data_IF_610855002190
#
_entry.id   IF_610855002190
#
_cell.length_a   1.000
_cell.length_b   1.000
_cell.length_c   1.000
_cell.angle_alpha   90.00
_cell.angle_beta   90.00
_cell.angle_gamma   90.00
#
_symmetry.space_group_name_H-M   'P 1'
#
loop_
_entity.id
_entity.type
_entity.pdbx_description
1 polymer ?
#
# COMPACT_ATOMS: atom_id res chain seq x y z
N UNK A 1 6.14 9.41 -31.98
CA UNK A 1 7.28 10.31 -31.85
C UNK A 1 7.07 11.25 -33.02
N UNK A 2 6.54 10.64 -34.13
CA UNK A 2 6.68 11.74 -35.24
C UNK A 2 5.20 12.62 -35.38
N UNK A 3 4.77 12.68 -34.48
CA UNK A 3 3.16 13.93 -34.22
C UNK A 3 3.34 14.49 -33.50
N UNK A 4 4.64 14.93 -32.63
CA UNK A 4 5.15 16.15 -31.80
C UNK A 4 4.03 15.96 -30.22
N UNK A 5 3.25 14.48 -30.15
CA UNK A 5 2.81 14.32 -29.04
C UNK A 5 2.97 13.40 -27.81
N UNK A 6 2.57 14.18 -26.61
CA UNK A 6 2.94 13.23 -24.92
C UNK A 6 2.30 12.44 -24.98
N UNK A 7 2.63 11.12 -24.68
CA UNK A 7 1.71 10.18 -23.97
C UNK A 7 1.63 10.21 -22.68
N UNK A 8 0.67 9.86 -21.78
CA UNK A 8 0.18 9.86 -20.83
C UNK A 8 -0.43 8.62 -20.40
N UNK A 9 0.65 7.42 -19.74
CA UNK A 9 0.22 6.13 -19.18
C UNK A 9 -0.88 6.39 -17.97
N UNK A 10 -2.04 5.97 -17.79
CA UNK A 10 -3.04 5.57 -17.07
C UNK A 10 -3.44 3.92 -16.77
N UNK A 11 -3.33 4.03 -15.28
CA UNK A 11 -3.88 2.45 -15.00
C UNK A 11 -5.37 3.18 -14.36
N UNK A 12 -5.45 3.65 -13.17
CA UNK A 12 -6.81 4.00 -12.07
C UNK A 12 -6.89 5.14 -12.26
N UNK A 13 -6.04 5.88 -12.32
CA UNK A 13 -5.94 7.31 -12.46
C UNK A 13 -5.94 8.17 -10.96
N UNK A 14 -5.61 7.47 -9.65
CA UNK A 14 -5.43 7.73 -8.62
C UNK A 14 -4.55 9.08 -8.29
N UNK A 15 -3.51 9.66 -9.49
CA UNK A 15 -2.68 10.65 -9.07
C UNK A 15 -3.14 11.45 -10.24
N UNK A 16 -4.11 11.21 -10.81
CA UNK A 16 -4.64 12.17 -12.01
C UNK A 16 -4.63 13.60 -12.26
N UNK A 17 -5.55 14.07 -10.62
CA UNK A 17 -6.19 15.20 -10.62
C UNK A 17 -5.34 16.40 -10.86
N UNK A 18 -4.37 16.32 -10.01
CA UNK A 18 -3.34 17.51 -10.11
C UNK A 18 -2.72 17.46 -11.28
N UNK A 19 -3.09 16.92 -12.34
CA UNK A 19 -2.48 17.15 -13.82
C UNK A 19 -3.22 17.67 -14.56
N UNK A 20 -4.66 17.31 -14.54
CA UNK A 20 -5.89 18.10 -15.11
C UNK A 20 -5.76 19.79 -14.70
N UNK A 21 -5.37 19.89 -13.56
CA UNK A 21 -5.56 21.65 -13.10
C UNK A 21 -4.41 22.30 -13.33
N UNK A 22 -3.33 21.80 -13.45
CA UNK A 22 -2.22 22.56 -13.98
C UNK A 22 -1.27 22.30 -15.03
N UNK A 23 -1.82 21.58 -16.18
CA UNK A 23 -1.53 21.18 -17.04
C UNK A 23 -2.39 21.54 -18.83
N UNK A 24 -1.62 22.13 -19.63
CA UNK A 24 -2.35 21.95 -20.78
C UNK A 24 -1.91 20.69 -21.54
N UNK A 25 -3.19 20.15 -21.54
CA UNK A 25 -3.24 18.97 -22.53
C UNK A 25 -3.46 17.98 -23.74
N UNK A 26 -3.83 19.33 -24.32
CA UNK A 26 -4.59 19.45 -26.09
C UNK A 26 -3.53 18.36 -26.60
N UNK A 27 -1.92 18.53 -26.01
CA UNK A 27 -1.31 17.31 -27.65
C UNK A 27 -0.98 15.87 -26.08
N UNK A 28 -2.01 15.98 -25.53
CA UNK A 28 -1.25 14.22 -24.39
C UNK A 28 -2.51 13.52 -25.24
N UNK A 29 -2.15 12.37 -25.63
CA UNK A 29 -2.69 11.09 -25.68
C UNK A 29 -2.57 10.44 -24.52
N UNK A 30 -3.71 10.21 -24.16
CA UNK A 30 -4.04 9.08 -22.52
C UNK A 30 -3.93 8.22 -23.03
N UNK A 31 -3.09 7.20 -22.71
CA UNK A 31 -2.64 5.47 -23.00
C UNK A 31 -3.28 4.72 -21.68
N UNK A 32 -4.50 4.32 -21.86
CA UNK A 32 -4.71 3.18 -20.74
C UNK A 32 -4.10 1.72 -20.43
N UNK A 33 -3.82 1.55 -19.74
CA UNK A 33 -3.10 0.53 -19.20
C UNK A 33 -3.91 -0.95 -19.04
N UNK A 34 -5.10 -0.70 -18.45
CA UNK A 34 -6.09 -1.39 -17.66
C UNK A 34 -6.42 -2.52 -18.72
N UNK A 35 -5.85 -3.16 -19.79
CA UNK A 35 -6.00 -4.16 -20.75
C UNK A 35 -4.99 -5.08 -20.29
N UNK A 36 -3.89 -4.64 -19.86
CA UNK A 36 -2.83 -5.15 -19.06
C UNK A 36 -2.91 -5.93 -17.84
N UNK A 37 -3.69 -6.93 -17.33
CA UNK A 37 -4.20 -6.99 -16.05
C UNK A 37 -3.44 -8.44 -15.32
N UNK A 38 -3.08 -9.33 -16.71
CA UNK A 38 -2.43 -10.46 -15.39
C UNK A 38 -1.79 -10.56 -14.72
N UNK A 39 -1.89 -11.65 -13.89
CA UNK A 39 -0.87 -11.73 -12.73
C UNK A 39 -0.65 -13.15 -12.73
N UNK A 40 1.14 -13.54 -12.57
CA UNK A 40 1.44 -15.14 -12.95
C UNK A 40 2.29 -14.70 -11.46
N UNK A 41 2.03 -15.96 -10.75
CA UNK A 41 2.49 -16.27 -9.29
C UNK A 41 3.55 -17.56 -9.51
N UNK A 42 4.77 -17.25 -9.79
CA UNK A 42 5.98 -18.52 -9.05
C UNK A 42 6.43 -18.57 -7.45
N UNK A 43 5.21 -19.35 -7.06
CA UNK A 43 5.47 -19.30 -5.45
C UNK A 43 7.04 -19.96 -4.83
N UNK A 44 7.44 -20.88 -5.79
CA UNK A 44 8.77 -21.29 -5.45
C UNK A 44 9.44 -20.29 -5.34
N UNK A 45 9.71 -19.68 -6.64
CA UNK A 45 10.66 -18.26 -6.72
C UNK A 45 10.34 -17.15 -5.41
N UNK A 46 9.40 -17.27 -5.45
CA UNK A 46 8.44 -16.35 -4.63
C UNK A 46 8.25 -15.07 -5.50
N UNK A 47 8.00 -14.98 -6.80
CA UNK A 47 7.69 -14.29 -7.20
C UNK A 47 6.74 -13.53 -8.39
N UNK A 48 5.99 -12.38 -8.33
CA UNK A 48 5.06 -12.36 -9.24
C UNK A 48 5.15 -11.46 -10.04
N UNK A 49 4.85 -12.23 -11.06
CA UNK A 49 4.98 -10.92 -12.55
C UNK A 49 3.42 -10.36 -13.11
N UNK A 50 3.48 -9.01 -13.15
CA UNK A 50 2.24 -8.23 -12.84
C UNK A 50 2.13 -6.94 -13.71
N UNK A 51 1.01 -7.75 -14.60
CA UNK A 51 1.04 -6.90 -15.63
C UNK A 51 0.54 -5.16 -15.71
N UNK A 52 0.65 -3.86 -16.61
CA UNK A 52 1.30 -2.57 -15.67
C UNK A 52 -0.48 -2.08 -15.81
N UNK A 53 -1.23 -2.51 -15.77
CA UNK A 53 -2.66 -2.48 -15.83
C UNK A 53 -3.89 -3.17 -14.44
N UNK A 54 -2.92 -4.22 -14.11
CA UNK A 54 -3.70 -4.84 -12.63
C UNK A 54 -3.71 -4.03 -11.36
N UNK A 55 -4.31 -3.84 -10.33
CA UNK A 55 -4.89 -3.46 -9.28
C UNK A 55 -4.49 -4.73 -8.09
N UNK A 56 -4.20 -3.79 -6.85
CA UNK A 56 -3.70 -4.91 -5.88
C UNK A 56 -4.59 -5.80 -5.55
N UNK A 57 -5.79 -5.67 -5.69
CA UNK A 57 -7.44 -6.56 -5.35
C UNK A 57 -6.55 -8.25 -6.04
N UNK A 58 -6.02 -7.95 -7.46
CA UNK A 58 -6.26 -9.39 -8.30
C UNK A 58 -4.69 -9.79 -7.60
N UNK A 59 -3.46 -8.84 -7.11
CA UNK A 59 -2.33 -9.54 -7.00
C UNK A 59 -2.43 -10.10 -5.42
N UNK A 60 -3.31 -9.38 -4.92
CA UNK A 60 -3.34 -10.08 -3.73
C UNK A 60 -3.88 -11.45 -3.39
N UNK A 61 -5.18 -11.28 -4.06
CA UNK A 61 -5.86 -12.57 -4.10
C UNK A 61 -5.30 -13.80 -4.41
N UNK A 62 -4.12 -13.69 -5.72
CA UNK A 62 -3.15 -14.30 -6.03
C UNK A 62 -2.18 -14.83 -5.80
N UNK A 63 -1.86 -13.83 -4.70
CA UNK A 63 -0.75 -14.64 -3.78
C UNK A 63 -1.05 -15.09 -2.39
N UNK A 64 -2.22 -14.78 -2.04
CA UNK A 64 -2.79 -15.48 -0.90
C UNK A 64 -2.99 -16.87 -0.90
N UNK A 65 -3.36 -16.83 -2.31
CA UNK A 65 -3.55 -18.69 -2.25
C UNK A 65 -2.34 -19.67 -2.13
N UNK A 66 -1.18 -18.73 -1.80
CA UNK A 66 0.21 -19.93 -1.86
C UNK A 66 0.60 -19.20 -0.76
N UNK A 67 -0.38 -18.54 0.27
CA UNK A 67 0.29 -18.09 1.64
C UNK A 67 1.72 -17.09 1.68
N UNK A 68 1.09 -16.31 0.29
CA UNK A 68 2.50 -15.02 0.32
C UNK A 68 1.79 -13.78 -0.04
N UNK A 69 2.46 -12.73 0.42
CA UNK A 69 1.69 -11.70 0.63
C UNK A 69 3.15 -10.61 -0.23
N UNK A 70 2.33 -9.71 -0.80
CA UNK A 70 2.60 -8.53 -1.24
C UNK A 70 2.67 -7.29 -0.65
N UNK A 71 4.25 -6.46 -0.84
CA UNK A 71 3.98 -4.63 -0.46
C UNK A 71 3.15 -3.98 -0.92
N UNK A 72 1.87 -4.32 -0.55
CA UNK A 72 0.23 -3.55 -1.09
C UNK A 72 0.35 -2.65 -0.21
N UNK A 73 -0.45 -0.94 -0.65
CA UNK A 73 -1.08 -0.36 -0.27
C UNK A 73 -2.72 -0.28 0.69
N UNK A 74 -2.96 0.38 1.21
CA UNK A 74 -4.35 1.14 1.98
C UNK A 74 -5.59 0.09 0.81
N UNK A 75 -5.42 0.64 -0.38
CA UNK A 75 -6.52 0.63 -1.05
C UNK A 75 -6.42 0.20 -2.38
N UNK A 76 -7.27 -1.27 -2.10
CA UNK A 76 -7.47 -3.00 -3.02
C UNK A 76 -7.37 -2.35 -4.77
N UNK A 77 -8.20 -1.08 -5.07
CA UNK A 77 -8.33 -0.92 -6.28
C UNK A 77 -6.99 0.46 -6.78
N UNK A 78 -6.17 0.42 -6.56
CA UNK A 78 -4.86 1.17 -6.97
C UNK A 78 -4.28 0.52 -7.80
N UNK A 79 -3.84 0.95 -8.71
CA UNK A 79 -2.87 0.67 -9.76
C UNK A 79 -1.51 -0.25 -8.78
N UNK A 80 -1.01 -1.34 -9.40
CA UNK A 80 0.13 -1.85 -8.68
C UNK A 80 1.34 -1.00 -9.36
N UNK A 81 1.56 -0.81 -10.67
CA UNK A 81 2.72 -0.15 -10.92
C UNK A 81 3.58 1.41 -10.86
N UNK A 82 1.66 1.80 -11.02
CA UNK A 82 2.48 3.27 -10.53
C UNK A 82 2.07 3.79 -8.79
N UNK A 83 1.63 3.10 -8.22
CA UNK A 83 2.17 2.79 -7.03
C UNK A 83 3.17 2.18 -6.54
N UNK A 84 3.85 1.50 -7.11
CA UNK A 84 5.11 0.67 -6.63
C UNK A 84 6.29 1.74 -7.29
N UNK A 85 6.35 1.67 -8.38
CA UNK A 85 7.39 2.76 -9.25
C UNK A 85 7.18 3.92 -8.34
N UNK A 86 6.24 4.59 -8.04
CA UNK A 86 6.41 6.00 -6.88
C UNK A 86 7.01 5.60 -5.20
N UNK A 87 7.58 4.66 -4.90
CA UNK A 87 8.05 4.39 -4.20
C UNK A 87 7.11 3.10 -2.87
N UNK A 88 5.96 3.33 -2.75
CA UNK A 88 4.56 2.81 -2.34
C UNK A 88 4.63 1.95 -1.07
N UNK A 89 4.52 3.01 0.19
CA UNK A 89 4.24 2.63 1.40
C UNK A 89 3.47 1.78 1.96
N UNK A 90 3.82 0.47 2.07
CA UNK A 90 3.14 -0.77 2.61
C UNK A 90 2.71 -0.59 4.60
N UNK A 91 1.42 -1.20 4.92
CA UNK A 91 1.11 -1.32 5.81
C UNK A 91 2.67 -2.68 6.73
N UNK A 92 3.39 -2.80 5.83
CA UNK A 92 4.18 -3.82 6.02
C UNK A 92 5.95 -3.07 5.95
N UNK A 93 5.90 -2.20 5.90
CA UNK A 93 7.21 -0.65 5.59
C UNK A 93 8.05 -0.96 6.37
N UNK A 94 7.88 -1.09 7.82
CA UNK A 94 8.62 -0.91 9.02
C UNK A 94 9.48 -2.14 8.62
N UNK A 95 8.79 -3.68 8.22
CA UNK A 95 10.11 -5.12 8.21
C UNK A 95 10.32 -5.35 6.96
N UNK A 96 9.86 -4.75 5.65
CA UNK A 96 9.84 -5.05 4.50
C UNK A 96 10.62 -3.88 3.70
N UNK A 97 10.91 -2.35 4.08
CA UNK A 97 10.73 -1.08 3.52
C UNK A 97 9.57 -0.84 2.70
N UNK A 98 10.00 -0.41 1.34
CA UNK A 98 8.84 0.67 0.36
C UNK A 98 8.67 -0.85 -0.34
N UNK A 99 7.64 -0.57 -1.24
CA UNK A 99 7.11 -1.66 -2.31
C UNK A 99 8.65 -1.68 -3.36
N UNK A 100 8.95 -0.67 -3.63
CA UNK A 100 10.16 -0.12 -4.74
C UNK A 100 10.77 -1.03 -4.61
N UNK A 101 11.23 -1.49 -3.25
CA UNK A 101 12.86 -2.60 -3.35
C UNK A 101 12.41 -3.70 -3.54
N UNK A 102 11.11 -4.42 -3.13
CA UNK A 102 10.82 -5.64 -4.06
C UNK A 102 10.40 -5.62 -5.85
N UNK A 103 10.83 -4.75 -6.35
CA UNK A 103 10.98 -5.42 -7.58
C UNK A 103 12.19 -5.62 -8.34
N UNK A 104 11.82 -6.65 -9.01
CA UNK A 104 13.04 -7.29 -9.46
C UNK A 104 13.42 -7.35 -10.90
N UNK A 105 12.41 -6.80 -11.37
CA UNK A 105 12.83 -6.47 -13.23
C UNK A 105 10.87 -5.73 -13.58
N UNK A 106 11.32 -4.67 -14.94
CA UNK A 106 10.71 -3.82 -15.27
C UNK A 106 10.63 -3.86 -16.78
N UNK A 107 9.55 -4.59 -17.44
CA UNK A 107 9.64 -4.30 -18.56
C UNK A 107 8.40 -2.72 -19.39
N UNK A 108 9.31 -2.24 -19.90
CA UNK A 108 8.51 -1.05 -20.06
C UNK A 108 8.98 -0.62 -22.04
N UNK A 109 7.78 0.04 -22.30
CA UNK A 109 8.29 0.68 -24.30
C UNK A 109 8.69 1.91 -23.76
N UNK A 110 10.24 1.97 -24.83
CA UNK A 110 10.40 3.76 -24.92
C UNK A 110 10.03 4.54 -25.52
N UNK A 111 10.52 5.55 -25.35
CA UNK A 111 10.18 6.81 -26.02
C UNK A 111 10.39 6.32 -27.63
N UNK A 112 11.29 5.27 -28.42
CA UNK A 112 11.33 4.73 -29.21
C UNK A 112 10.63 3.67 -29.97
N UNK A 113 9.61 3.34 -29.27
CA UNK A 113 8.96 2.24 -29.49
C UNK A 113 9.53 0.61 -29.50
N UNK A 114 10.76 0.77 -28.54
CA UNK A 114 11.32 -0.75 -28.14
C UNK A 114 11.07 -1.16 -26.68
N UNK A 115 10.78 -2.50 -26.93
CA UNK A 115 10.20 -3.17 -25.31
C UNK A 115 11.42 -3.46 -24.87
N UNK A 116 12.16 -2.94 -23.59
CA UNK A 116 12.96 -3.13 -23.02
C UNK A 116 12.57 -4.11 -21.80
N UNK A 117 13.37 -5.03 -21.36
CA UNK A 117 12.66 -5.89 -19.83
C UNK A 117 14.61 -5.40 -19.12
N UNK A 118 14.15 -4.59 -17.99
CA UNK A 118 15.24 -3.92 -17.50
C UNK A 118 15.42 -4.36 -15.77
N UNK A 119 16.75 -4.66 -15.14
CA UNK A 119 16.90 -5.40 -13.65
C UNK A 119 18.44 -4.89 -13.26
N UNK A 120 18.97 -5.57 -11.81
CA UNK A 120 19.90 -4.68 -12.08
C UNK A 120 21.35 -4.92 -12.32
N UNK A 121 21.15 -6.26 -13.56
CA UNK A 121 22.36 -6.56 -13.95
C UNK A 121 22.50 -5.84 -15.63
N UNK A 122 21.43 -5.95 -15.90
CA UNK A 122 20.76 -5.65 -17.61
C UNK A 122 21.17 -3.87 -17.76
N UNK A 123 20.53 -3.63 -16.83
CA UNK A 123 20.76 -1.95 -16.81
C UNK A 123 20.38 -1.27 -15.30
N UNK A 124 21.21 -0.83 -14.83
CA UNK A 124 21.30 -0.74 -13.43
C UNK A 124 20.92 1.07 -13.21
N UNK A 125 21.33 1.87 -13.54
CA UNK A 125 21.08 3.21 -14.18
C UNK A 125 19.78 3.53 -14.29
N UNK A 126 19.09 3.06 -15.41
CA UNK A 126 17.79 3.12 -15.72
C UNK A 126 16.51 2.49 -14.64
N UNK A 127 17.19 1.19 -14.31
CA UNK A 127 16.32 0.34 -13.13
C UNK A 127 16.51 1.01 -11.85
N UNK A 128 17.81 1.83 -11.66
CA UNK A 128 17.70 2.79 -10.46
C UNK A 128 16.73 3.65 -10.71
N UNK A 129 16.75 4.46 -11.84
CA UNK A 129 15.65 5.51 -11.92
C UNK A 129 14.26 5.81 -12.09
N UNK A 130 13.83 3.86 -12.39
CA UNK A 130 12.58 3.62 -12.90
C UNK A 130 11.91 3.46 -11.23
N UNK A 131 12.58 3.19 -9.93
CA UNK A 131 12.47 2.75 -9.60
C UNK A 131 11.93 3.69 -8.10
N UNK A 132 11.22 4.33 -7.51
CA UNK A 132 10.77 5.33 -6.37
C UNK A 132 10.48 6.66 -7.57
N UNK A 133 11.07 7.19 -8.47
CA UNK A 133 11.56 8.41 -9.14
C UNK A 133 10.28 8.54 -9.92
N UNK A 134 9.10 8.27 -9.65
CA UNK A 134 7.84 7.99 -10.52
C UNK A 134 8.59 7.69 -11.67
N UNK A 135 8.69 6.49 -12.72
CA UNK A 135 9.03 5.88 -13.25
C UNK A 135 8.30 5.77 -14.96
N UNK A 136 7.65 6.84 -14.80
CA UNK A 136 6.67 7.52 -15.78
C UNK A 136 7.43 7.85 -17.35
N UNK A 137 8.44 8.68 -16.51
CA UNK A 137 9.81 9.59 -17.68
C UNK A 137 10.13 8.94 -18.73
N UNK A 138 10.24 7.68 -18.63
CA UNK A 138 11.30 6.87 -19.31
C UNK A 138 10.92 5.75 -20.09
N UNK A 139 9.18 5.48 -19.98
CA UNK A 139 9.02 5.07 -21.00
C UNK A 139 7.48 4.43 -20.31
N UNK A 140 6.79 3.61 -21.22
CA UNK A 140 5.28 3.07 -20.27
C UNK A 140 5.77 1.61 -19.92
N UNK A 141 5.64 1.29 -18.71
CA UNK A 141 5.65 -0.31 -17.83
C UNK A 141 4.35 -0.77 -18.57
N UNK A 142 4.83 -1.74 -18.52
CA UNK A 142 3.97 -2.50 -19.35
C UNK A 142 4.20 -3.89 -18.76
N UNK A 143 4.89 -4.49 -17.38
CA UNK A 143 4.90 -5.44 -16.67
C UNK A 143 5.89 -4.89 -15.12
N UNK A 144 5.80 -5.45 -14.25
CA UNK A 144 6.75 -6.05 -13.20
C UNK A 144 6.69 -6.99 -12.58
N UNK A 145 8.36 -7.26 -12.34
CA UNK A 145 8.43 -8.73 -11.54
C UNK A 145 8.51 -8.40 -9.73
N UNK A 146 7.79 -8.82 -8.80
CA UNK A 146 8.19 -8.40 -7.95
C UNK A 146 8.34 -9.35 -6.80
N UNK A 147 8.87 -8.92 -5.33
CA UNK A 147 9.43 -10.63 -4.48
C UNK A 147 7.68 -10.06 -3.40
N UNK A 148 7.83 -11.39 -3.39
CA UNK A 148 6.66 -11.75 -2.23
C UNK A 148 7.58 -12.71 -0.97
N UNK A 149 6.34 -12.08 -0.17
CA UNK A 149 7.27 -12.57 1.50
C UNK A 149 6.04 -13.97 2.12
N UNK A 150 6.72 -14.99 2.45
CA UNK A 150 5.94 -15.77 3.28
C UNK A 150 5.11 -15.34 4.38
N UNK A 151 3.95 -14.19 4.12
CA UNK A 151 3.17 -14.14 5.63
C UNK A 151 1.77 -14.48 4.87
N UNK A 152 1.13 -15.35 5.46
CA UNK A 152 -0.25 -15.67 5.19
C UNK A 152 -1.35 -15.17 5.92
N UNK A 153 -0.87 -14.41 7.11
CA UNK A 153 -2.13 -13.95 8.24
C UNK A 153 -1.82 -12.73 8.62
N UNK A 154 -2.08 -12.07 9.21
CA UNK A 154 -2.06 -10.81 9.80
C UNK A 154 -2.82 -10.48 10.34
N UNK A 155 -2.48 -9.72 11.89
CA UNK A 155 -3.43 -8.83 12.01
C UNK A 155 -3.80 -7.01 12.56
N UNK A 156 -4.80 -7.08 11.77
CA UNK A 156 -5.05 -5.90 11.82
C UNK A 156 -6.42 -5.09 12.34
N UNK A 157 -6.04 -4.00 12.92
CA UNK A 157 -7.55 -2.92 13.82
C UNK A 157 -7.29 -1.96 13.60
N UNK A 158 -8.20 -0.94 14.43
CA UNK A 158 -8.37 0.58 14.47
C UNK A 158 -8.57 0.71 15.74
N UNK A 159 -7.96 2.13 16.37
CA UNK A 159 -8.62 2.03 17.39
C UNK A 159 -8.69 3.92 17.49
N UNK A 160 -10.16 4.36 17.99
CA UNK A 160 -10.85 5.55 17.75
C UNK A 160 -11.11 6.10 19.10
N UNK A 161 -10.61 7.43 18.75
CA UNK A 161 -10.98 8.40 19.78
C UNK A 161 -11.51 9.81 19.44
N UNK A 162 -12.46 10.33 20.71
CA UNK A 162 -12.58 11.88 20.69
C UNK A 162 -11.11 12.26 20.20
N UNK A 163 -11.83 13.53 19.07
CA UNK A 163 -10.72 15.09 18.61
C UNK A 163 -10.54 15.42 19.89
N UNK A 164 -10.84 15.75 20.68
CA UNK A 164 -10.84 16.14 22.05
C UNK A 164 -9.34 15.70 22.69
N UNK A 165 -9.57 14.18 22.44
CA UNK A 165 -8.32 13.51 22.74
C UNK A 165 -6.99 13.08 21.84
N UNK A 166 -6.94 13.89 20.66
CA UNK A 166 -6.07 14.14 19.78
C UNK A 166 -4.07 14.47 20.40
N UNK A 167 -4.59 15.26 21.06
CA UNK A 167 -2.81 15.93 21.29
C UNK A 167 -2.42 14.48 22.29
N UNK A 168 -2.93 14.42 23.47
CA UNK A 168 -2.43 13.61 24.27
C UNK A 168 -2.03 11.56 23.43
N UNK A 169 -2.87 11.26 22.21
CA UNK A 169 -3.11 10.41 21.87
C UNK A 169 -1.76 10.56 20.82
N UNK A 170 -1.42 11.60 19.95
CA UNK A 170 -0.28 11.75 18.42
C UNK A 170 0.57 11.79 19.23
N UNK A 171 0.87 12.39 21.24
CA UNK A 171 2.19 12.20 21.55
C UNK A 171 2.71 10.96 21.70
N UNK A 172 1.88 10.18 22.74
CA UNK A 172 1.79 9.04 22.81
C UNK A 172 2.39 8.01 22.02
N UNK A 173 1.52 8.26 20.88
CA UNK A 173 1.96 7.30 19.50
C UNK A 173 3.41 8.06 19.02
N UNK A 174 3.48 9.03 18.45
CA UNK A 174 4.91 9.28 18.53
C UNK A 174 5.81 9.28 19.37
N UNK A 175 5.82 8.78 20.48
CA UNK A 175 7.15 8.06 21.59
C UNK A 175 7.37 6.98 21.54
N UNK A 176 6.23 5.77 21.71
CA UNK A 176 6.40 4.44 21.25
C UNK A 176 6.77 4.30 20.29
N UNK A 177 6.21 5.09 18.87
CA UNK A 177 6.92 4.34 17.64
C UNK A 177 7.92 4.34 17.55
N UNK A 178 8.93 5.17 17.95
CA UNK A 178 10.31 4.96 18.04
C UNK A 178 10.78 4.09 18.55
N UNK A 179 10.26 3.40 19.66
CA UNK A 179 10.71 1.81 20.46
C UNK A 179 9.93 0.60 19.68
N UNK A 180 8.72 0.71 18.87
CA UNK A 180 7.84 0.12 18.38
C UNK A 180 8.16 -1.26 17.38
N UNK A 181 8.39 -2.25 17.67
CA UNK A 181 8.84 -3.79 16.94
C UNK A 181 8.77 -3.63 15.53
N UNK A 182 9.76 -3.62 14.83
CA UNK A 182 9.49 -3.95 13.18
C UNK A 182 8.45 -4.72 12.86
N UNK A 183 7.52 -5.86 13.49
CA UNK A 183 6.62 -6.08 13.15
C UNK A 183 5.51 -5.13 12.95
N UNK A 184 5.58 -4.18 13.63
CA UNK A 184 3.94 -3.71 14.01
C UNK A 184 4.09 -2.22 13.26
N UNK A 185 3.42 -1.68 11.85
CA UNK A 185 3.59 -1.00 11.78
C UNK A 185 2.16 -0.43 11.57
N UNK A 186 2.24 1.25 12.30
CA UNK A 186 1.14 1.86 12.92
C UNK A 186 0.79 3.31 11.63
N UNK A 187 -0.39 3.56 11.77
CA UNK A 187 -0.88 5.07 11.15
C UNK A 187 -1.33 5.99 12.26
N UNK A 188 -1.75 7.25 12.58
CA UNK A 188 -1.82 8.15 13.33
C UNK A 188 -2.68 8.79 12.22
N UNK A 189 -4.33 9.27 12.07
CA UNK A 189 -4.86 10.33 11.15
C UNK A 189 -6.26 10.42 11.72
N UNK A 190 -6.32 12.45 11.15
CA UNK A 190 -7.85 12.08 12.28
C UNK A 190 -8.60 13.04 10.85
N UNK A 191 -9.65 12.53 10.87
CA UNK A 191 -10.94 12.38 10.23
C UNK A 191 -11.67 13.54 10.17
N UNK A 192 -11.79 14.71 9.70
CA UNK A 192 -12.57 16.14 9.64
C UNK A 192 -13.93 15.52 10.19
N UNK A 193 -14.63 14.48 10.59
CA UNK A 193 -15.95 13.88 11.26
C UNK A 193 -15.31 13.82 12.63
N UNK A 194 -14.78 14.16 13.45
CA UNK A 194 -14.82 14.27 14.94
C UNK A 194 -13.92 13.14 15.30
N UNK A 195 -12.87 11.59 14.75
CA UNK A 195 -12.53 10.66 15.03
C UNK A 195 -10.91 10.48 15.01
N UNK A 196 -9.78 10.53 15.09
CA UNK A 196 -8.63 10.33 15.04
C UNK A 196 -8.44 8.38 15.24
N UNK A 197 -8.06 7.86 13.95
CA UNK A 197 -7.45 6.63 13.52
C UNK A 197 -6.44 6.29 13.62
N UNK A 198 -6.30 5.12 14.35
CA UNK A 198 -4.77 4.89 14.15
C UNK A 198 -5.32 3.19 13.52
N UNK A 199 -4.44 3.14 12.45
CA UNK A 199 -4.26 1.53 12.72
C UNK A 199 -2.99 0.69 12.66
N UNK A 200 -3.01 -0.46 13.63
CA UNK A 200 -1.91 -1.16 13.63
C UNK A 200 -1.96 -2.39 13.00
N UNK A 201 -1.24 -3.20 12.35
CA UNK A 201 -0.87 -4.02 11.52
C UNK A 201 0.33 -5.06 11.79
N UNK A 202 0.26 -6.15 13.13
CA UNK A 202 0.94 -6.64 13.35
C UNK A 202 0.97 -7.73 12.17
N UNK A 203 2.71 -7.47 11.86
CA UNK A 203 3.37 -8.45 10.96
C UNK A 203 3.47 -9.93 11.74
N UNK A 204 2.92 -10.94 11.56
CA UNK A 204 3.96 -12.27 11.82
C UNK A 204 4.74 -12.76 11.54
N UNK A 205 6.24 -13.08 11.66
CA UNK A 205 6.86 -14.16 11.16
C UNK A 205 6.03 -15.76 11.14
N UNK A 206 5.88 -16.68 9.78
CA UNK A 206 6.19 -18.03 10.31
C UNK A 206 7.08 -18.66 11.06
N UNK A 207 6.96 -18.76 11.84
CA UNK A 207 7.66 -18.89 12.85
C UNK A 207 8.81 -20.51 12.27
N UNK A 208 10.13 -20.60 12.48
CA UNK A 208 11.13 -21.64 11.93
C UNK A 208 11.15 -22.48 13.47
N UNK A 209 10.07 -23.50 13.26
CA UNK A 209 10.55 -24.41 14.13
C UNK A 209 9.89 -25.18 14.73
N UNK A 210 8.73 -26.35 14.31
CA UNK A 210 8.07 -27.01 15.59
C UNK A 210 8.41 -26.92 17.52
N UNK A 211 7.71 -26.40 17.79
CA UNK A 211 7.93 -26.68 19.13
C UNK A 211 6.19 -26.66 19.79
N UNK A 212 5.72 -27.85 19.96
CA UNK A 212 4.65 -27.73 20.41
C UNK A 212 4.59 -26.87 22.02
N UNK A 213 3.91 -25.99 22.21
CA UNK A 213 3.18 -25.30 23.33
C UNK A 213 2.69 -24.27 22.80
N UNK A 214 1.47 -24.13 23.76
CA UNK A 214 0.95 -23.37 24.33
C UNK A 214 0.51 -21.63 23.13
N UNK A 215 -1.04 -21.49 22.67
CA UNK A 215 -1.86 -20.38 21.79
C UNK A 215 -1.29 -19.49 23.37
N UNK A 216 -0.19 -18.51 23.52
CA UNK A 216 -0.54 -17.19 24.14
C UNK A 216 -1.25 -16.53 23.44
N UNK A 217 -2.50 -16.03 23.77
CA UNK A 217 -3.53 -14.78 23.90
C UNK A 217 -2.77 -13.68 23.92
N UNK A 218 -2.29 -12.87 23.24
CA UNK A 218 -1.88 -11.46 23.15
C UNK A 218 -3.18 -10.89 23.86
N UNK A 219 -3.31 -10.86 25.19
CA UNK A 219 -4.06 -10.10 25.60
C UNK A 219 -3.67 -8.00 24.90
N UNK A 220 -4.31 -8.17 24.70
CA UNK A 220 -4.54 -6.71 23.68
C UNK A 220 -3.37 -5.68 25.04
N UNK A 221 -3.12 -4.93 23.93
CA UNK A 221 -2.55 -3.46 25.71
C UNK A 221 -3.36 -2.77 25.75
N UNK A 222 -4.58 -3.51 27.00
CA UNK A 222 -4.69 -2.43 28.05
C UNK A 222 -3.89 -1.56 28.02
N UNK A 223 -3.85 -0.20 27.48
CA UNK A 223 -3.36 1.02 27.95
C UNK A 223 -4.00 0.88 29.55
N UNK A 224 -3.39 0.79 30.01
CA UNK A 224 -3.53 1.34 31.40
C UNK A 224 -4.30 3.27 31.66
N UNK A 225 -5.01 3.91 31.11
CA UNK A 225 -5.81 4.83 31.14
C UNK A 225 -6.79 4.40 32.47
N UNK A 226 -6.47 4.06 33.72
CA UNK A 226 -7.66 4.50 34.69
C UNK A 226 -8.54 5.86 34.43
N UNK A 227 -9.13 6.55 33.72
CA UNK A 227 -10.19 7.00 34.10
C UNK A 227 -11.05 6.96 34.97
N UNK A 228 -10.73 7.84 35.65
CA UNK A 228 -11.70 7.96 36.75
C UNK A 228 -13.22 8.25 36.54
N UNK A 229 -14.06 7.07 37.14
CA UNK A 229 -15.20 6.91 36.80
C UNK A 229 -15.75 8.48 38.10
N UNK A 230 -16.36 9.11 36.97
CA UNK A 230 -17.53 9.73 38.36
C UNK A 230 -17.76 10.92 37.34
N UNK A 231 -19.77 10.61 36.82
CA UNK A 231 -20.36 11.50 36.05
C UNK A 231 -21.56 10.70 35.73
N UNK A 232 -22.77 11.16 36.08
CA UNK A 232 -23.72 10.18 36.32
C UNK A 232 -24.19 10.21 34.49
N UNK A 233 -25.14 9.14 34.26
CA UNK A 233 -25.92 8.77 32.87
C UNK A 233 -27.04 9.78 33.13
N UNK A 234 -27.65 10.50 31.75
CA UNK A 234 -28.28 11.53 31.66
C UNK A 234 -28.96 10.13 30.65
N UNK A 235 -30.53 10.22 30.69
CA UNK A 235 -31.08 9.03 29.52
C UNK A 235 -31.43 10.45 28.80
N UNK A 236 -30.75 10.31 27.18
CA UNK A 236 -31.13 11.01 25.85
C UNK A 236 -31.64 9.99 24.88
N UNK A 237 -33.35 10.17 24.82
CA UNK A 237 -34.11 9.15 24.06
C UNK A 237 -34.15 9.68 22.43
N UNK A 238 -33.36 8.83 21.81
CA UNK A 238 -33.19 8.94 19.98
C UNK A 238 -35.49 9.33 20.09
N UNK A 239 -35.71 9.58 19.20
CA UNK A 239 -36.81 9.67 18.85
C UNK A 239 -36.35 9.83 17.31
N UNK A 240 -36.69 8.64 16.44
CA UNK A 240 -37.14 8.38 15.07
C UNK A 240 -38.05 9.41 14.62
N UNK A 241 -37.67 10.21 13.82
CA UNK A 241 -39.14 10.65 12.82
C UNK A 241 -38.79 9.82 10.88
N UNK A 242 -39.54 9.46 11.11
CA UNK A 242 -39.84 9.00 9.90
C UNK A 242 -40.90 10.38 9.29
N UNK A 243 -41.02 10.15 7.78
CA UNK A 243 -42.50 11.05 6.64
C UNK A 243 -41.82 12.19 6.42
N UNK A 244 -41.25 12.48 5.64
CA UNK A 244 -42.10 12.96 4.12
C UNK A 244 -41.08 13.13 3.33
#
# INVERSE_FOLDING_TARGET
VGLGLRIAPQTTGHAAAPLVHHQDLSDVVLLRTGRLTEVHIDAPRRLARIGGGAIWADVIGAAAEHGLMVLHGSAADVGVVGYTLAGGLSFYGRRYGLAANSVRVIELVTAAGELMRVDAESDPELFWALRGGVGANFGIVTAVEMELFPLATVHAGMMLWDIGHADPVLRTWATWAKTAPEEVTTSADHALSAAARTAAVPVRSPDRGHRRGGARQFRGCRGGARAAAGGRAGDGHLRRHADD
#
